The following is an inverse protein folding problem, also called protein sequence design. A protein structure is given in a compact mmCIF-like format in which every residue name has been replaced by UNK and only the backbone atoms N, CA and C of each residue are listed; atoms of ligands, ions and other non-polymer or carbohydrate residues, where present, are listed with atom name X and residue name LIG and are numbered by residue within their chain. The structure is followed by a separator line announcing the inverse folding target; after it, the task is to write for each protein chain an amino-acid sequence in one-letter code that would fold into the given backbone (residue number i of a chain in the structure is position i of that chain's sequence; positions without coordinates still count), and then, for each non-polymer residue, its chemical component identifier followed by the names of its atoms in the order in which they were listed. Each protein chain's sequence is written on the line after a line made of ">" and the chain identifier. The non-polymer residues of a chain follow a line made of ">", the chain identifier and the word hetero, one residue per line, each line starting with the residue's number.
data_IF_160996540644
#
_entry.id   IF_160996540644
#
_cell.length_a   1.000
_cell.length_b   1.000
_cell.length_c   1.000
_cell.angle_alpha   90.00
_cell.angle_beta   90.00
_cell.angle_gamma   90.00
#
_symmetry.space_group_name_H-M   'P 1'
#
loop_
_entity.id
_entity.type
_entity.pdbx_description
1 polymer ?
#
# COMPACT_ATOMS: atom_id res chain seq x y z
N UNK A 1 8.70 10.24 5.78
CA UNK A 1 8.07 11.36 5.16
C UNK A 1 9.23 12.27 5.49
N UNK A 2 9.05 13.51 4.73
CA UNK A 2 10.38 14.67 5.02
C UNK A 2 9.84 15.51 6.29
N UNK A 3 10.84 16.08 7.31
CA UNK A 3 10.25 16.39 8.40
C UNK A 3 9.48 17.93 8.17
N UNK A 4 8.41 17.92 8.93
CA UNK A 4 7.48 18.60 9.04
C UNK A 4 6.71 18.74 7.71
N UNK A 5 6.27 17.72 7.08
CA UNK A 5 5.32 17.48 6.00
C UNK A 5 4.16 17.05 5.99
N UNK A 6 3.69 16.89 7.26
CA UNK A 6 2.74 16.23 7.91
C UNK A 6 1.38 16.61 7.53
N UNK A 7 1.20 18.32 7.55
CA UNK A 7 0.01 19.05 6.86
C UNK A 7 -0.22 18.55 5.43
N UNK A 8 1.12 19.16 5.17
CA UNK A 8 1.00 19.26 3.46
C UNK A 8 0.71 17.36 2.57
N UNK A 9 1.11 16.47 3.55
CA UNK A 9 0.61 15.12 2.93
C UNK A 9 -0.49 14.69 3.54
N UNK A 10 -1.42 15.10 4.71
CA UNK A 10 -2.53 15.04 5.13
C UNK A 10 -3.57 15.46 3.98
N UNK A 11 -3.32 16.86 3.00
CA UNK A 11 -3.57 17.48 1.85
C UNK A 11 -3.41 17.13 0.93
N UNK A 12 -2.55 17.00 0.56
CA UNK A 12 -2.37 15.28 -0.73
C UNK A 12 -2.94 14.09 -0.81
N UNK A 13 -2.82 13.42 0.58
CA UNK A 13 -3.70 12.55 0.81
C UNK A 13 -4.91 12.50 0.40
N UNK A 14 -6.05 13.47 0.95
CA UNK A 14 -7.09 13.91 1.41
C UNK A 14 -7.75 14.24 -0.39
N UNK A 15 -7.01 15.37 -1.18
CA UNK A 15 -7.65 16.11 -1.80
C UNK A 15 -6.93 15.16 -3.53
N UNK A 16 -5.74 14.55 -3.28
CA UNK A 16 -5.73 13.54 -4.40
C UNK A 16 -5.39 12.07 -4.78
N UNK A 17 -4.82 12.02 -3.65
CA UNK A 17 -4.80 10.57 -3.08
C UNK A 17 -6.20 9.63 -3.33
N UNK A 18 -6.32 9.87 -2.49
CA UNK A 18 -7.47 9.26 -2.05
C UNK A 18 -8.69 9.27 -3.31
N UNK A 19 -9.11 10.61 -3.59
CA UNK A 19 -10.17 10.86 -4.94
C UNK A 19 -9.47 9.77 -6.14
N UNK A 20 -8.30 9.40 -6.40
CA UNK A 20 -7.31 9.41 -7.51
C UNK A 20 -7.41 7.46 -6.94
N UNK A 21 -7.60 7.20 -6.05
CA UNK A 21 -7.78 5.54 -5.62
C UNK A 21 -9.23 5.04 -5.78
N UNK A 22 -9.88 6.20 -5.37
CA UNK A 22 -11.70 5.55 -5.28
C UNK A 22 -12.35 5.69 -7.08
N UNK A 23 -11.31 6.67 -7.93
CA UNK A 23 -11.34 6.33 -9.32
C UNK A 23 -11.24 5.44 -9.78
N UNK A 24 -10.37 4.06 -9.11
CA UNK A 24 -9.73 2.75 -10.29
C UNK A 24 -10.38 1.89 -10.40
N UNK A 25 -10.76 1.02 -11.07
CA UNK A 25 -11.49 -0.23 -11.29
C UNK A 25 -11.41 -0.70 -10.06
N UNK A 26 -11.73 -1.69 -9.33
CA UNK A 26 -11.48 -2.64 -8.27
C UNK A 26 -10.62 -2.26 -7.28
N UNK A 27 -10.77 -1.06 -6.56
CA UNK A 27 -10.39 -0.08 -5.36
C UNK A 27 -11.34 -0.38 -4.37
N UNK A 28 -10.63 -1.20 -3.20
CA UNK A 28 -12.03 -1.55 -2.32
C UNK A 28 -11.72 -0.58 -0.87
N UNK A 29 -10.29 -0.13 -0.58
CA UNK A 29 -9.92 0.51 0.96
C UNK A 29 -8.88 1.28 0.40
N UNK A 30 -8.38 2.17 1.68
CA UNK A 30 -7.28 2.73 1.61
C UNK A 30 -7.23 2.51 3.75
N UNK A 31 -6.14 1.97 3.82
CA UNK A 31 -5.68 2.23 5.21
C UNK A 31 -4.29 2.47 5.69
N UNK A 32 -4.21 4.57 6.30
CA UNK A 32 -3.29 4.74 6.50
C UNK A 32 -2.91 4.60 8.18
N UNK A 33 -1.47 4.33 8.37
CA UNK A 33 -0.93 4.46 9.26
C UNK A 33 0.19 5.22 9.86
N UNK A 34 0.29 5.95 10.35
CA UNK A 34 1.32 6.69 10.85
C UNK A 34 2.38 6.02 12.14
N UNK A 35 3.44 5.95 12.17
CA UNK A 35 4.42 5.39 12.63
C UNK A 35 4.56 6.07 14.46
N UNK A 36 4.53 5.77 15.48
CA UNK A 36 4.54 6.56 16.93
C UNK A 36 5.83 6.60 17.03
N UNK A 37 6.18 8.22 16.77
CA UNK A 37 7.51 8.86 17.43
C UNK A 37 8.48 8.51 15.80
N UNK A 38 7.83 8.62 14.94
CA UNK A 38 8.78 8.93 13.60
C UNK A 38 7.96 9.59 12.39
N UNK A 39 8.53 10.22 11.81
CA UNK A 39 7.79 10.89 10.57
C UNK A 39 7.59 9.76 9.56
N UNK A 40 7.19 8.33 9.66
CA UNK A 40 7.14 7.17 8.98
C UNK A 40 5.47 7.06 8.96
N UNK A 41 5.10 6.68 7.43
CA UNK A 41 3.63 6.26 7.26
C UNK A 41 3.50 4.92 6.52
N UNK A 42 2.43 4.05 6.87
CA UNK A 42 2.34 2.92 6.06
C UNK A 42 0.90 3.40 5.39
N UNK A 43 1.14 3.05 4.48
CA UNK A 43 -0.43 2.97 3.44
C UNK A 43 -0.84 1.56 3.08
N UNK A 44 -2.00 1.12 3.09
CA UNK A 44 -2.30 -0.65 2.90
C UNK A 44 -3.17 -0.23 1.69
N UNK A 45 -3.28 -0.38 0.48
CA UNK A 45 -4.56 -0.46 -0.34
C UNK A 45 -5.37 -1.73 -0.27
N UNK A 46 -6.37 -1.88 0.04
CA UNK A 46 -6.87 -3.19 -0.37
C UNK A 46 -7.39 -2.76 -1.96
N UNK A 47 -7.48 -4.06 -2.25
CA UNK A 47 -7.92 -4.64 -4.29
C UNK A 47 -8.62 -6.02 -4.14
N UNK A 48 -9.88 -5.48 -5.41
CA UNK A 48 -10.91 -6.77 -5.71
C UNK A 48 -9.90 -8.00 -5.98
N UNK A 49 -8.95 -7.84 -6.77
CA UNK A 49 -8.27 -8.82 -7.57
C UNK A 49 -6.38 -8.17 -7.42
N UNK A 50 -5.61 -8.82 -7.92
CA UNK A 50 -3.94 -8.48 -8.11
C UNK A 50 -4.16 -8.06 -9.50
N UNK A 51 -5.15 -8.00 -10.22
CA UNK A 51 -4.72 -8.11 -12.07
C UNK A 51 -5.30 -6.27 -11.37
N UNK A 52 -6.30 -5.56 -10.78
CA UNK A 52 -6.65 -4.36 -10.74
C UNK A 52 -5.65 -3.40 -9.70
N UNK A 53 -4.99 -3.89 -9.18
CA UNK A 53 -4.09 -3.55 -8.01
C UNK A 53 -2.54 -3.00 -8.80
N UNK A 54 -2.46 -4.74 -9.67
CA UNK A 54 -1.22 -4.41 -10.32
C UNK A 54 -1.49 -3.26 -11.64
N UNK A 55 -2.83 -3.03 -11.82
CA UNK A 55 -2.98 -1.86 -13.05
C UNK A 55 -2.59 -0.33 -12.77
N UNK A 56 -2.98 0.02 -10.84
CA UNK A 56 -2.77 0.67 -10.69
C UNK A 56 -1.49 0.98 -10.57
N UNK A 57 -0.69 0.42 -10.12
CA UNK A 57 0.73 0.29 -9.98
C UNK A 57 1.66 0.43 -11.46
N UNK A 58 1.16 0.02 -12.05
CA UNK A 58 1.74 0.41 -13.36
C UNK A 58 1.47 2.10 -14.42
N UNK A 59 0.28 2.31 -13.92
CA UNK A 59 -0.71 3.38 -14.45
C UNK A 59 -0.66 4.31 -13.39
N UNK A 60 -1.24 4.82 -12.98
CA UNK A 60 -1.72 6.13 -11.86
C UNK A 60 -0.71 6.32 -10.81
N UNK A 61 -0.01 5.02 -10.80
CA UNK A 61 1.19 5.20 -9.52
C UNK A 61 2.19 6.19 -9.58
N UNK A 62 2.88 6.05 -10.79
CA UNK A 62 4.34 7.37 -11.05
C UNK A 62 3.76 8.48 -10.96
N UNK A 63 2.46 8.81 -11.29
CA UNK A 63 1.54 10.18 -11.37
C UNK A 63 1.94 10.49 -10.04
N UNK A 64 1.62 9.73 -8.78
CA UNK A 64 0.96 9.44 -7.55
C UNK A 64 2.54 10.35 -6.95
N UNK A 65 3.75 9.40 -7.16
CA UNK A 65 4.55 9.44 -6.79
C UNK A 65 5.23 11.03 -6.77
N UNK A 66 4.92 11.35 -8.15
CA UNK A 66 5.61 12.66 -8.62
C UNK A 66 5.02 13.67 -7.76
N UNK A 67 3.71 13.73 -8.04
CA UNK A 67 3.01 14.31 -6.77
C UNK A 67 3.57 14.77 -5.20
N UNK A 68 4.53 13.24 -4.64
CA UNK A 68 4.34 13.24 -3.66
C UNK A 68 6.21 13.71 -3.05
N UNK A 69 6.86 13.33 -4.47
CA UNK A 69 8.14 14.06 -4.29
C UNK A 69 8.75 15.24 -3.72
N UNK A 70 8.08 15.71 -3.36
CA UNK A 70 8.29 16.95 -2.17
C UNK A 70 8.08 17.03 -0.95
N UNK A 71 7.55 15.61 -0.75
CA UNK A 71 6.90 15.56 0.65
C UNK A 71 7.30 14.26 1.04
N UNK A 72 7.35 12.81 0.82
CA UNK A 72 8.04 11.18 1.17
C UNK A 72 9.45 11.44 0.46
N UNK A 73 10.27 10.43 0.94
CA UNK A 73 11.07 9.76 0.57
C UNK A 73 10.81 8.53 -0.62
N UNK A 74 11.46 7.89 -1.28
CA UNK A 74 11.18 6.92 -2.25
C UNK A 74 10.26 5.98 -1.74
N UNK A 75 9.49 5.77 -1.70
CA UNK A 75 8.63 4.20 -0.96
C UNK A 75 9.23 3.17 -1.52
N UNK A 76 8.88 2.39 -0.39
CA UNK A 76 9.17 0.79 -0.67
C UNK A 76 7.58 0.44 -0.75
N UNK A 77 7.58 -0.54 -2.20
CA UNK A 77 5.91 -0.85 -2.17
C UNK A 77 5.85 -2.33 -2.01
N UNK A 78 4.98 -3.59 -1.61
CA UNK A 78 5.00 -4.93 -0.81
C UNK A 78 3.42 -4.85 -1.83
N UNK A 79 3.34 -5.98 -1.91
CA UNK A 79 2.08 -6.62 -2.36
C UNK A 79 1.78 -8.21 -1.79
N UNK A 80 0.61 -8.12 -1.51
CA UNK A 80 0.07 -9.29 -0.20
C UNK A 80 -1.18 -9.71 -0.59
N UNK A 81 -1.50 -11.46 -0.19
CA UNK A 81 -3.56 -11.43 -0.50
C UNK A 81 -3.11 -11.45 0.59
N UNK A 82 -4.87 -10.66 1.02
CA UNK A 82 -5.29 -10.51 2.07
C UNK A 82 -5.96 -12.12 2.32
N UNK A 83 -5.45 -12.28 3.96
CA UNK A 83 -5.57 -13.87 4.57
C UNK A 83 -7.04 -13.63 5.18
N UNK A 84 -6.96 -12.54 6.36
CA UNK A 84 -8.42 -12.96 6.62
C UNK A 84 -8.45 -10.60 7.12
N UNK A 85 -9.27 -10.46 7.49
CA UNK A 85 -9.67 -9.10 8.22
C UNK A 85 -11.55 -9.12 8.79
N UNK A 86 -10.86 -8.35 9.90
CA UNK A 86 -12.12 -8.52 11.03
C UNK A 86 -12.98 -7.05 10.59
N UNK A 87 -12.29 -6.00 10.03
CA UNK A 87 -12.80 -4.90 9.48
C UNK A 87 -13.39 -4.80 8.10
N UNK A 88 -13.06 -6.13 6.95
CA UNK A 88 -13.39 -6.22 6.05
C UNK A 88 -14.03 -7.70 5.92
N UNK A 89 -15.16 -8.10 5.18
CA UNK A 89 -16.34 -8.99 4.64
C UNK A 89 -15.90 -10.22 4.86
N UNK A 90 -17.50 -10.76 6.39
CA UNK A 90 -16.83 -12.09 7.12
C UNK A 90 -16.50 -12.95 6.58
N UNK A 91 -15.37 -13.84 7.02
CA UNK A 91 -14.72 -15.11 6.16
C UNK A 91 -14.07 -15.83 6.99
N UNK A 92 -13.52 -16.94 6.55
CA UNK A 92 -12.46 -18.37 7.17
C UNK A 92 -10.99 -17.14 6.60
N UNK A 93 -10.22 -17.34 7.01
CA UNK A 93 -8.56 -16.82 6.25
C UNK A 93 -8.88 -17.72 5.47
N UNK A 94 -8.42 -17.29 4.43
CA UNK A 94 -7.83 -17.68 3.04
C UNK A 94 -6.24 -18.04 3.00
N UNK A 95 -5.83 -18.92 2.44
CA UNK A 95 -4.28 -18.52 2.39
C UNK A 95 -3.84 -19.25 1.02
N UNK A 96 -3.34 -18.69 0.17
CA UNK A 96 -2.61 -19.20 -1.24
C UNK A 96 -1.92 -20.13 -0.82
N UNK A 97 -2.75 -21.68 -1.91
CA UNK A 97 -1.87 -22.69 -2.05
C UNK A 97 -0.16 -22.57 -2.10
N UNK A 98 0.62 -22.93 -1.02
CA UNK A 98 1.97 -23.19 -0.93
C UNK A 98 2.24 -24.16 -2.01
N UNK A 99 2.58 -23.40 -2.61
CA UNK A 99 3.61 -24.76 -3.50
C UNK A 99 5.12 -25.59 -2.73
N UNK A 100 4.96 -26.62 -2.71
CA UNK A 100 5.90 -27.42 -1.74
C UNK A 100 7.32 -27.01 -1.52
N UNK A 101 8.02 -26.49 -2.25
CA UNK A 101 9.12 -26.11 -2.60
C UNK A 101 9.71 -24.31 -2.18
N UNK A 102 9.92 -24.66 -0.54
CA UNK A 102 9.81 -23.19 0.19
C UNK A 102 11.97 -23.95 -0.13
N UNK A 103 12.45 -22.77 -1.29
CA UNK A 103 14.07 -22.78 -0.88
C UNK A 103 13.78 -21.49 0.25
N UNK A 104 14.30 -21.82 1.29
CA UNK A 104 14.47 -21.14 2.69
C UNK A 104 15.65 -19.93 1.33
N UNK A 105 15.75 -18.55 1.94
CA UNK A 105 16.28 -17.42 1.88
C UNK A 105 17.63 -17.71 2.10
N UNK A 106 18.92 -18.12 1.96
CA UNK A 106 20.46 -18.21 2.24
C UNK A 106 20.09 -17.08 2.87
N UNK A 107 20.39 -17.69 4.49
CA UNK A 107 20.88 -16.87 5.40
C UNK A 107 22.32 -16.09 5.07
N UNK A 108 22.58 -15.17 4.17
CA UNK A 108 23.84 -14.11 4.97
C UNK A 108 24.23 -13.95 5.87
N UNK A 109 24.78 -14.84 6.84
CA UNK A 109 25.83 -14.71 7.76
C UNK A 109 27.12 -14.13 7.05
N UNK A 110 27.19 -12.82 7.83
CA UNK A 110 28.83 -12.60 8.35
C UNK A 110 28.52 -11.20 8.77
#
# INVERSE_FOLDING_TARGET
>A
MKPNADDAFAEVFEKTLLPSLRAQPGFRDEMLFVVAGGPDVVAVTLWESRETAEAFERGAWTDLLDGLAGIIDRPTVRAFQLAHSTLHAPGLAQFPTQSPITTEPTGVGA
#
